data_IF_627699281408
#
_entry.id   IF_627699281408
#
_cell.length_a   1.000
_cell.length_b   1.000
_cell.length_c   1.000
_cell.angle_alpha   90.00
_cell.angle_beta   90.00
_cell.angle_gamma   90.00
#
_symmetry.space_group_name_H-M   'P 1'
#
loop_
_entity.id
_entity.type
_entity.pdbx_description
1 polymer ?
#
# COMPACT_ATOMS: atom_id res chain seq x y z
N UNK A 1 -25.10 10.33 -12.98
CA UNK A 1 -25.11 11.52 -13.10
C UNK A 1 -25.27 12.70 -12.51
N UNK A 2 -24.37 13.64 -12.08
CA UNK A 2 -24.62 14.61 -11.20
C UNK A 2 -25.70 15.66 -11.55
N UNK A 3 -26.07 15.88 -11.10
CA UNK A 3 -27.03 17.48 -11.86
C UNK A 3 -26.33 18.56 -11.55
N UNK A 4 -26.89 19.14 -12.32
CA UNK A 4 -25.90 20.77 -12.10
C UNK A 4 -25.93 21.63 -10.72
N UNK A 5 -27.30 21.11 -10.04
CA UNK A 5 -27.78 21.25 -8.82
C UNK A 5 -27.07 20.87 -7.75
N UNK A 6 -26.07 19.28 -7.56
CA UNK A 6 -25.57 18.36 -6.87
C UNK A 6 -24.52 19.08 -7.02
N UNK A 7 -23.52 19.66 -8.28
CA UNK A 7 -22.69 20.18 -8.81
C UNK A 7 -22.12 21.47 -7.52
N UNK A 8 -23.52 22.32 -7.72
CA UNK A 8 -23.11 23.65 -7.34
C UNK A 8 -23.31 23.21 -5.75
N UNK A 9 -24.30 22.10 -4.77
CA UNK A 9 -24.01 22.08 -3.39
C UNK A 9 -22.35 21.25 -3.33
N UNK A 10 -22.01 20.86 -4.11
CA UNK A 10 -20.60 20.75 -3.35
C UNK A 10 -19.47 21.54 -3.14
N UNK A 11 -20.17 22.52 -4.44
CA UNK A 11 -18.99 23.80 -4.53
C UNK A 11 -19.35 24.64 -3.06
N UNK A 12 -20.51 24.82 -2.64
CA UNK A 12 -21.09 25.34 -1.38
C UNK A 12 -20.40 25.05 -0.38
N UNK A 13 -20.29 23.29 -0.21
CA UNK A 13 -20.17 22.41 0.70
C UNK A 13 -18.50 22.66 0.96
N UNK A 14 -17.98 23.23 -0.70
CA UNK A 14 -16.02 22.97 -0.08
C UNK A 14 -15.53 21.61 -0.19
N UNK A 15 -16.46 20.58 -0.96
CA UNK A 15 -16.11 19.24 -0.92
C UNK A 15 -15.33 18.90 -2.48
N UNK A 16 -15.33 20.21 -3.72
CA UNK A 16 -14.87 19.87 -4.74
C UNK A 16 -12.90 19.99 -4.54
N UNK A 17 -12.81 19.60 -6.14
CA UNK A 17 -11.77 20.08 -6.45
C UNK A 17 -10.72 21.48 -6.72
N UNK A 18 -9.87 21.79 -7.23
CA UNK A 18 -9.72 23.12 -7.42
C UNK A 18 -9.60 23.59 -9.14
N UNK A 19 -9.47 22.13 -9.78
CA UNK A 19 -10.07 22.62 -10.91
C UNK A 19 -11.13 22.42 -11.18
N UNK A 20 -11.99 21.81 -10.25
CA UNK A 20 -13.32 21.23 -10.51
C UNK A 20 -14.61 23.35 -10.08
N UNK A 21 -14.16 23.77 -8.95
CA UNK A 21 -14.31 24.97 -8.56
C UNK A 21 -14.52 25.83 -9.37
N UNK A 22 -13.46 26.11 -10.12
CA UNK A 22 -13.28 27.26 -11.26
C UNK A 22 -14.16 26.54 -13.05
N UNK A 23 -14.09 25.77 -12.48
CA UNK A 23 -14.59 24.99 -13.94
C UNK A 23 -16.54 25.93 -13.43
N UNK A 24 -17.44 25.30 -11.99
CA UNK A 24 -18.35 25.63 -11.49
C UNK A 24 -18.34 26.99 -11.63
N UNK A 25 -17.08 28.36 -11.17
CA UNK A 25 -17.20 29.17 -10.90
C UNK A 25 -17.39 30.26 -12.52
N UNK A 26 -16.70 29.42 -13.28
CA UNK A 26 -17.08 30.00 -14.68
C UNK A 26 -18.56 29.79 -15.17
N UNK A 27 -19.10 28.74 -14.95
CA UNK A 27 -20.86 28.65 -15.00
C UNK A 27 -21.81 29.12 -14.88
N UNK A 28 -21.50 29.54 -13.09
CA UNK A 28 -22.06 30.81 -12.44
C UNK A 28 -22.00 32.34 -13.00
N UNK A 29 -20.50 32.51 -13.33
CA UNK A 29 -20.77 33.92 -14.41
C UNK A 29 -21.01 34.08 -15.87
N UNK A 30 -21.60 32.85 -16.12
CA UNK A 30 -21.51 32.69 -17.72
C UNK A 30 -23.09 32.21 -18.15
N UNK A 31 -23.93 31.82 -17.15
CA UNK A 31 -25.28 31.20 -17.23
C UNK A 31 -25.80 31.97 -16.16
N UNK A 32 -26.81 33.10 -16.45
CA UNK A 32 -27.53 33.45 -15.79
C UNK A 32 -28.82 32.64 -15.15
N UNK A 33 -29.69 31.42 -15.67
CA UNK A 33 -30.09 30.41 -14.69
C UNK A 33 -28.97 29.67 -13.96
N UNK A 34 -28.24 29.17 -13.68
CA UNK A 34 -27.20 28.40 -13.06
C UNK A 34 -26.97 29.29 -11.91
N UNK A 35 -27.04 31.26 -11.96
CA UNK A 35 -26.35 32.05 -11.32
C UNK A 35 -27.80 31.97 -10.21
N UNK A 36 -29.19 32.20 -10.88
CA UNK A 36 -29.95 32.53 -9.84
C UNK A 36 -30.19 31.32 -9.08
N UNK A 37 -29.86 29.67 -9.64
CA UNK A 37 -29.80 28.70 -8.73
C UNK A 37 -29.25 28.47 -7.67
N UNK A 38 -27.97 29.15 -8.01
CA UNK A 38 -26.72 29.35 -6.89
C UNK A 38 -26.69 30.18 -5.33
N UNK A 39 -27.74 31.27 -6.34
CA UNK A 39 -28.27 32.78 -5.30
C UNK A 39 -29.36 31.77 -4.59
N UNK A 40 -30.35 30.92 -4.83
CA UNK A 40 -31.21 30.21 -4.11
C UNK A 40 -30.55 29.40 -3.17
N UNK A 41 -29.44 28.15 -3.42
CA UNK A 41 -29.22 27.36 -2.77
C UNK A 41 -28.59 28.04 -1.33
N UNK A 42 -27.78 29.07 -1.66
CA UNK A 42 -26.89 30.09 -0.74
C UNK A 42 -27.88 30.78 0.19
N UNK A 43 -29.13 31.15 -0.35
CA UNK A 43 -30.10 31.61 0.76
C UNK A 43 -31.23 30.43 1.39
N UNK A 44 -30.89 29.42 0.70
CA UNK A 44 -31.22 27.91 1.49
C UNK A 44 -30.22 28.18 3.10
N UNK A 45 -29.30 27.65 2.54
CA UNK A 45 -28.47 27.32 3.72
C UNK A 45 -27.69 28.56 4.61
N UNK A 46 -28.30 29.50 4.32
CA UNK A 46 -28.17 30.46 5.29
C UNK A 46 -29.38 30.24 6.31
N UNK A 47 -30.71 30.36 5.53
CA UNK A 47 -31.76 29.92 6.72
C UNK A 47 -31.51 28.86 7.40
N UNK A 48 -30.75 27.63 6.73
CA UNK A 48 -30.57 26.31 7.70
C UNK A 48 -29.61 26.93 8.30
N UNK A 49 -28.75 27.17 8.75
CA UNK A 49 -27.70 28.02 9.56
C UNK A 49 -28.66 28.72 10.58
N UNK A 50 -29.30 29.79 10.12
CA UNK A 50 -29.78 30.54 11.48
C UNK A 50 -31.03 29.86 11.96
N UNK A 51 -31.31 28.64 11.74
CA UNK A 51 -32.03 27.89 12.93
C UNK A 51 -31.52 27.45 14.08
N UNK A 52 -31.98 28.00 15.22
CA UNK A 52 -31.63 26.97 16.38
C UNK A 52 -31.70 25.38 16.46
N UNK A 53 -30.32 25.05 16.36
CA UNK A 53 -29.93 23.39 16.58
C UNK A 53 -30.72 23.06 17.56
N UNK A 54 -32.01 23.14 17.97
CA UNK A 54 -32.24 22.40 19.47
C UNK A 54 -31.47 20.91 19.66
N UNK A 55 -30.86 21.31 20.94
CA UNK A 55 -30.24 20.08 21.73
C UNK A 55 -30.76 18.35 21.61
N UNK A 56 -30.19 17.47 21.27
CA UNK A 56 -30.69 16.64 21.35
C UNK A 56 -31.13 15.79 22.76
N UNK A 57 -32.32 15.14 23.18
CA UNK A 57 -32.42 14.84 24.62
C UNK A 57 -31.61 14.29 24.88
N UNK A 58 -31.56 14.27 26.57
CA UNK A 58 -30.50 13.16 27.38
C UNK A 58 -30.64 12.30 26.79
N UNK A 59 -31.48 11.42 26.91
CA UNK A 59 -31.30 9.88 26.46
C UNK A 59 -31.09 9.31 25.08
N UNK A 60 -31.54 10.30 24.53
CA UNK A 60 -30.89 10.13 23.01
C UNK A 60 -29.33 10.47 22.74
N UNK A 61 -28.36 11.16 23.13
CA UNK A 61 -27.17 11.85 23.49
C UNK A 61 -26.65 10.09 24.09
N UNK A 62 -27.20 9.53 25.40
CA UNK A 62 -26.42 8.61 26.12
C UNK A 62 -26.51 7.73 25.58
N UNK A 63 -27.64 6.86 24.92
CA UNK A 63 -27.93 5.77 23.77
C UNK A 63 -26.68 6.19 22.41
N UNK A 64 -26.84 7.16 21.75
CA UNK A 64 -25.40 6.96 21.07
C UNK A 64 -24.47 6.61 21.14
N UNK A 65 -24.20 7.38 22.48
CA UNK A 65 -22.53 7.27 22.87
C UNK A 65 -22.12 5.89 23.77
N UNK A 66 -23.20 5.29 24.02
CA UNK A 66 -23.54 3.62 24.49
C UNK A 66 -23.06 2.47 23.25
N UNK A 67 -23.48 3.43 22.06
CA UNK A 67 -23.21 2.19 21.26
C UNK A 67 -22.26 2.33 20.56
N UNK A 68 -21.91 3.79 20.11
CA UNK A 68 -20.55 4.06 19.80
C UNK A 68 -19.40 3.30 20.48
N UNK A 69 -19.85 3.66 21.65
CA UNK A 69 -18.42 2.91 22.96
C UNK A 69 -18.20 1.18 22.80
N UNK A 70 -19.41 1.00 22.46
CA UNK A 70 -19.98 -0.62 22.57
C UNK A 70 -18.75 -1.12 20.42
N UNK A 71 -19.01 -0.21 20.04
CA UNK A 71 -18.00 -0.25 18.84
C UNK A 71 -16.83 -0.55 18.98
N UNK A 72 -15.91 -1.65 18.49
CA UNK A 72 -14.98 -1.72 18.24
C UNK A 72 -13.89 -0.93 17.66
N UNK A 73 -12.87 0.32 17.75
CA UNK A 73 -12.27 0.86 17.46
C UNK A 73 -12.03 0.46 16.44
N UNK A 74 -11.83 1.25 15.18
CA UNK A 74 -11.41 0.63 14.27
C UNK A 74 -9.46 0.26 14.68
N UNK A 75 -9.58 -0.80 14.72
CA UNK A 75 -7.53 -1.08 14.99
C UNK A 75 -7.26 -1.37 13.36
N UNK A 76 -6.49 -0.69 13.47
CA UNK A 76 -5.38 -0.87 12.07
C UNK A 76 -4.71 -2.10 11.58
N UNK A 77 -5.39 -3.01 10.78
CA UNK A 77 -5.74 -4.09 11.03
C UNK A 77 -4.16 -4.66 10.85
N UNK A 78 -3.01 -4.51 11.33
CA UNK A 78 -1.30 -4.88 11.75
C UNK A 78 -1.72 -6.92 10.85
N UNK A 79 -1.48 -7.22 9.69
CA UNK A 79 -1.13 -8.00 9.05
C UNK A 79 -0.28 -8.69 10.07
N UNK A 80 -1.00 -9.74 10.43
CA UNK A 80 -0.11 -10.75 11.40
C UNK A 80 0.58 -11.85 10.43
N UNK A 81 1.98 -11.22 10.25
CA UNK A 81 2.57 -12.35 9.32
C UNK A 81 3.88 -13.08 10.82
N UNK A 82 3.15 -14.20 10.46
CA UNK A 82 4.18 -15.21 11.56
C UNK A 82 5.60 -15.38 10.69
N UNK A 83 6.24 -14.51 11.66
CA UNK A 83 7.65 -14.55 11.38
C UNK A 83 8.43 -15.88 11.67
N UNK A 84 8.40 -17.11 12.00
CA UNK A 84 8.61 -18.03 11.83
C UNK A 84 8.47 -18.50 10.28
N UNK A 85 7.31 -18.40 9.23
CA UNK A 85 7.62 -18.67 7.97
C UNK A 85 8.67 -17.90 7.03
N UNK A 86 8.44 -16.08 7.33
CA UNK A 86 9.46 -15.84 6.84
C UNK A 86 11.07 -16.36 7.06
N UNK A 87 11.55 -16.77 8.19
CA UNK A 87 12.47 -17.36 8.61
C UNK A 87 12.21 -18.28 7.66
N UNK A 88 11.51 -19.37 8.02
CA UNK A 88 11.99 -20.27 6.53
C UNK A 88 11.72 -20.56 5.15
N UNK A 89 11.14 -19.51 5.02
CA UNK A 89 11.52 -19.09 3.51
C UNK A 89 12.64 -18.33 3.27
N UNK A 90 13.11 -17.67 4.21
CA UNK A 90 14.68 -16.73 4.24
C UNK A 90 15.22 -17.85 4.29
N UNK A 91 15.51 -19.02 5.03
CA UNK A 91 16.71 -20.26 5.43
C UNK A 91 16.66 -20.97 3.66
N UNK A 92 15.58 -21.41 3.14
CA UNK A 92 15.36 -22.15 1.97
C UNK A 92 16.27 -21.29 0.91
N UNK A 93 16.19 -19.94 0.64
CA UNK A 93 16.80 -19.17 -0.39
C UNK A 93 18.41 -19.27 0.17
N UNK A 94 18.98 -18.81 0.83
CA UNK A 94 20.14 -19.01 1.51
C UNK A 94 20.80 -20.45 1.33
N UNK A 95 20.15 -21.50 1.45
CA UNK A 95 20.47 -22.87 1.51
C UNK A 95 20.57 -23.39 0.08
N UNK A 96 19.77 -22.99 -0.90
CA UNK A 96 19.71 -23.07 -2.20
C UNK A 96 21.21 -22.52 -2.73
N UNK A 97 21.24 -20.76 -2.37
CA UNK A 97 22.26 -20.26 -2.90
C UNK A 97 23.72 -20.95 -2.19
N UNK A 98 24.03 -21.38 -1.71
CA UNK A 98 24.79 -21.77 -0.91
C UNK A 98 25.45 -22.97 -1.65
N UNK A 99 23.87 -23.85 -2.33
CA UNK A 99 24.36 -25.27 -2.82
C UNK A 99 24.74 -25.42 -4.42
N UNK A 100 24.38 -24.08 -4.64
CA UNK A 100 24.44 -23.62 -5.78
C UNK A 100 26.01 -22.98 -6.05
N UNK A 101 26.47 -22.23 -5.15
CA UNK A 101 27.39 -21.87 -5.00
C UNK A 101 28.35 -22.62 -4.69
N UNK A 102 28.04 -23.77 -4.05
CA UNK A 102 29.31 -24.91 -3.84
C UNK A 102 29.36 -25.78 -4.96
N UNK A 103 28.36 -26.13 -5.68
CA UNK A 103 28.47 -26.72 -7.57
C UNK A 103 29.57 -26.05 -8.02
N UNK A 104 28.51 -24.70 -8.13
CA UNK A 104 29.99 -23.34 -8.91
C UNK A 104 31.36 -23.73 -8.66
N UNK A 105 31.67 -23.87 -7.31
CA UNK A 105 32.96 -23.69 -7.02
C UNK A 105 33.67 -24.87 -6.89
N UNK A 106 32.93 -26.36 -6.77
CA UNK A 106 33.47 -27.57 -7.62
C UNK A 106 33.59 -27.15 -9.07
N UNK A 107 32.55 -27.11 -9.64
CA UNK A 107 32.52 -27.06 -10.94
C UNK A 107 33.85 -26.38 -11.84
N UNK A 108 34.04 -25.26 -11.06
CA UNK A 108 35.11 -24.23 -11.62
C UNK A 108 36.60 -25.22 -11.54
N UNK A 109 36.82 -25.73 -11.22
CA UNK A 109 38.37 -26.70 -11.08
C UNK A 109 39.25 -25.35 -10.40
N UNK A 110 38.97 -25.10 -9.23
CA UNK A 110 39.71 -24.13 -8.34
C UNK A 110 40.53 -25.01 -7.69
N UNK A 111 42.06 -25.20 -7.59
CA UNK A 111 42.91 -25.96 -6.79
C UNK A 111 42.82 -25.78 -5.18
N UNK A 112 41.87 -26.24 -4.78
CA UNK A 112 41.55 -26.34 -3.15
C UNK A 112 41.87 -27.24 -2.58
N UNK A 113 43.53 -27.38 -2.76
CA UNK A 113 44.50 -28.52 -2.61
C UNK A 113 44.12 -28.95 -0.96
N UNK A 114 43.21 -28.93 -0.26
CA UNK A 114 43.43 -28.90 1.08
C UNK A 114 41.82 -30.19 1.59
N UNK A 115 41.11 -29.84 0.46
CA UNK A 115 39.51 -30.78 1.13
C UNK A 115 39.33 -31.77 0.19
N UNK A 116 39.53 -32.87 0.27
CA UNK A 116 39.56 -34.38 -0.52
C UNK A 116 38.23 -34.31 -0.01
N UNK A 117 36.73 -33.81 0.08
CA UNK A 117 35.47 -34.80 -0.25
C UNK A 117 35.02 -35.67 -1.52
N UNK A 118 34.86 -36.64 -1.52
CA UNK A 118 35.43 -37.62 -2.56
C UNK A 118 33.52 -38.24 -2.25
N UNK A 119 32.96 -37.37 -2.70
CA UNK A 119 31.33 -37.49 -2.68
C UNK A 119 30.79 -37.96 -3.75
N UNK A 120 30.52 -39.40 -4.32
CA UNK A 120 30.07 -39.50 -5.37
C UNK A 120 28.22 -39.62 -5.64
N UNK A 121 27.87 -38.30 -5.27
CA UNK A 121 26.31 -38.68 -6.00
C UNK A 121 25.98 -38.76 -7.11
N UNK A 122 25.28 -39.91 -7.20
CA UNK A 122 24.66 -40.90 -8.46
C UNK A 122 23.75 -40.08 -9.04
N UNK A 123 23.57 -39.28 -9.23
CA UNK A 123 22.52 -38.38 -9.33
C UNK A 123 22.66 -37.27 -10.89
N UNK A 124 22.54 -37.42 -11.84
CA UNK A 124 23.13 -36.91 -12.78
C UNK A 124 21.83 -35.19 -12.76
N UNK A 125 22.50 -34.25 -11.50
CA UNK A 125 22.08 -33.25 -11.43
C UNK A 125 22.29 -32.24 -12.67
N UNK A 126 23.17 -32.37 -13.76
CA UNK A 126 23.98 -31.76 -15.07
C UNK A 126 23.01 -31.60 -16.07
N UNK A 127 22.11 -32.38 -15.70
CA UNK A 127 20.76 -32.10 -17.07
C UNK A 127 19.57 -30.89 -16.59
N UNK A 128 19.41 -30.64 -15.16
CA UNK A 128 18.82 -30.08 -15.04
C UNK A 128 19.77 -28.24 -14.17
N UNK A 129 20.87 -28.46 -14.24
CA UNK A 129 21.59 -27.08 -14.08
C UNK A 129 22.17 -26.78 -14.95
N UNK A 130 21.52 -26.32 -15.81
CA UNK A 130 22.16 -25.97 -17.52
C UNK A 130 22.75 -24.24 -17.03
N UNK A 131 23.79 -24.06 -17.82
CA UNK A 131 24.41 -22.74 -17.81
C UNK A 131 23.16 -21.47 -17.44
N UNK A 132 22.37 -21.72 -18.57
CA UNK A 132 21.27 -20.52 -18.66
C UNK A 132 20.29 -20.21 -17.09
N UNK A 133 19.93 -21.63 -16.67
CA UNK A 133 19.31 -21.60 -15.37
C UNK A 133 20.48 -21.12 -14.18
N UNK A 134 21.08 -21.46 -13.80
CA UNK A 134 21.98 -21.01 -13.11
C UNK A 134 22.10 -19.33 -13.28
N UNK A 135 22.76 -18.81 -14.18
CA UNK A 135 22.30 -17.50 -14.47
C UNK A 135 20.90 -16.61 -14.01
N UNK A 136 19.97 -17.00 -14.85
CA UNK A 136 19.00 -16.48 -14.29
C UNK A 136 18.51 -16.24 -13.02
N UNK A 137 18.87 -18.08 -12.41
CA UNK A 137 18.29 -17.75 -10.36
C UNK A 137 19.67 -16.79 -9.78
N UNK A 138 20.53 -16.69 -10.15
CA UNK A 138 21.63 -15.79 -9.40
C UNK A 138 21.52 -14.39 -9.72
N UNK A 139 20.97 -13.93 -11.21
CA UNK A 139 20.08 -12.56 -11.39
C UNK A 139 18.83 -12.33 -10.76
N UNK A 140 18.13 -13.04 -10.55
CA UNK A 140 17.05 -12.60 -9.83
C UNK A 140 17.00 -12.92 -8.01
N UNK A 141 18.15 -13.61 -7.96
CA UNK A 141 19.11 -13.19 -6.50
C UNK A 141 19.40 -12.24 -6.26
N UNK A 142 20.25 -11.27 -7.36
CA UNK A 142 20.98 -9.86 -6.91
C UNK A 142 20.12 -9.07 -7.05
N UNK A 143 19.36 -9.09 -7.95
CA UNK A 143 17.72 -8.21 -7.55
C UNK A 143 17.11 -8.31 -6.43
N UNK A 144 16.61 -9.21 -6.14
CA UNK A 144 15.96 -9.50 -4.61
C UNK A 144 17.08 -8.93 -3.84
N UNK A 145 18.44 -9.05 -3.32
CA UNK A 145 19.57 -8.53 -2.71
C UNK A 145 19.68 -7.27 -2.88
N UNK A 146 18.98 -6.28 -3.66
CA UNK A 146 19.23 -5.44 -4.12
C UNK A 146 18.14 -4.50 -3.23
N UNK A 147 17.08 -4.98 -3.89
CA UNK A 147 15.65 -4.47 -2.84
C UNK A 147 16.18 -4.83 -1.43
N UNK A 148 16.17 -5.70 -1.25
CA UNK A 148 16.61 -5.94 0.23
C UNK A 148 17.36 -4.85 1.11
N UNK A 149 18.73 -4.18 0.43
CA UNK A 149 19.91 -3.51 0.85
C UNK A 149 18.77 -2.43 0.91
N UNK A 150 18.06 -2.17 0.12
CA UNK A 150 17.55 -0.85 -0.03
C UNK A 150 16.75 -0.52 0.64
N UNK A 151 15.89 -1.38 1.27
CA UNK A 151 14.79 -1.58 2.18
C UNK A 151 15.17 -1.57 3.68
N UNK A 152 16.72 -2.10 3.37
CA UNK A 152 17.48 -1.85 5.14
C UNK A 152 18.17 -0.41 5.44
N UNK A 153 18.38 0.08 4.15
CA UNK A 153 19.30 1.23 4.21
C UNK A 153 17.65 2.36 4.66
N UNK A 154 16.47 2.42 3.70
CA UNK A 154 15.42 3.22 4.10
C UNK A 154 15.13 3.11 5.76
N UNK A 155 14.97 1.95 5.93
CA UNK A 155 14.90 1.78 7.37
C UNK A 155 15.82 2.23 8.57
N UNK A 156 17.09 2.24 8.13
CA UNK A 156 17.77 2.94 9.10
C UNK A 156 17.72 4.26 8.95
N UNK A 157 17.71 5.26 7.51
CA UNK A 157 17.49 6.52 7.05
C UNK A 157 16.21 7.29 8.09
N UNK A 158 15.06 6.53 8.44
CA UNK A 158 13.77 6.86 9.28
C UNK A 158 14.11 6.73 10.60
N UNK A 159 14.93 6.22 11.07
CA UNK A 159 15.68 6.02 12.63
C UNK A 159 15.96 7.15 13.57
N UNK A 160 16.67 8.09 12.54
CA UNK A 160 17.21 9.18 13.25
C UNK A 160 16.23 10.34 13.43
#
# INVERSE_FOLDING_TARGET
MNTIEEQLWDYIDGNLSAAQARSIEEKIDSDNAIRLQYEELLALNLTFGEMELDEPSMSFARNVMERVAAEVAPVALKTTVNTRIVYGIAAFFIGALLAVFGYAVYSSGIDISALNWNLKFGVDISKYLTSTVVYTFLFVDLIIGLVFLDYLLRKKAMHK
#
